data_IF_015287097061
#
_entry.id   IF_015287097061
#
_cell.length_a   1.000
_cell.length_b   1.000
_cell.length_c   1.000
_cell.angle_alpha   90.00
_cell.angle_beta   90.00
_cell.angle_gamma   90.00
#
_symmetry.space_group_name_H-M   'P 1'
#
loop_
_entity.id
_entity.type
_entity.pdbx_description
1 polymer ?
#
# COMPACT_ATOMS: atom_id res chain seq x y z
N UNK A 1 0.64 -1.64 14.56
CA UNK A 1 0.53 -2.41 13.14
C UNK A 1 -0.18 -3.35 13.26
N UNK A 2 -1.13 -3.72 12.32
CA UNK A 2 -1.97 -4.50 12.70
C UNK A 2 -1.81 -6.03 11.87
N UNK A 3 -0.82 -6.53 12.47
CA UNK A 3 -0.40 -7.97 11.96
C UNK A 3 -1.74 -8.79 12.35
N UNK A 4 -2.35 -8.75 11.18
CA UNK A 4 -2.73 -9.94 11.67
C UNK A 4 -1.76 -11.16 11.19
N UNK A 5 -2.84 -12.28 12.16
CA UNK A 5 -1.65 -13.54 12.31
C UNK A 5 -0.86 -14.12 10.82
N UNK A 6 -1.00 -13.48 9.78
CA UNK A 6 -0.16 -13.65 8.35
C UNK A 6 1.24 -14.32 8.81
N UNK A 7 2.02 -15.02 9.13
CA UNK A 7 3.53 -15.24 9.28
C UNK A 7 4.15 -14.46 7.81
N UNK A 8 3.69 -15.02 6.59
CA UNK A 8 4.21 -14.72 5.04
C UNK A 8 3.33 -13.94 5.00
N UNK A 9 3.67 -13.27 3.51
CA UNK A 9 2.37 -12.87 2.26
C UNK A 9 3.39 -13.36 1.26
N UNK A 10 2.38 -13.34 0.16
CA UNK A 10 2.94 -12.72 -1.58
C UNK A 10 2.71 -11.70 -1.94
N UNK A 11 2.38 -10.64 -1.83
CA UNK A 11 2.06 -9.80 -2.64
C UNK A 11 2.09 -8.35 -1.27
N UNK A 12 2.38 -7.75 -1.14
CA UNK A 12 2.37 -6.75 -0.21
C UNK A 12 1.89 -4.90 -0.88
N UNK A 13 0.61 -5.05 -0.62
CA UNK A 13 -0.05 -3.46 -1.22
C UNK A 13 0.81 -2.15 0.40
N UNK A 14 1.93 -1.62 -0.59
CA UNK A 14 1.87 0.08 0.80
C UNK A 14 1.23 1.37 -0.39
N UNK A 15 0.79 1.80 1.03
CA UNK A 15 0.23 3.09 0.74
C UNK A 15 1.15 4.18 1.42
N UNK A 16 0.68 5.47 1.34
CA UNK A 16 1.61 6.35 1.98
C UNK A 16 1.14 6.31 3.91
N UNK A 17 -0.04 6.87 4.10
CA UNK A 17 -0.38 7.21 5.31
C UNK A 17 -1.57 6.58 5.28
N UNK A 18 -2.36 6.57 6.91
CA UNK A 18 -4.02 6.15 6.76
C UNK A 18 -4.47 7.38 6.66
N UNK A 19 -5.75 7.25 6.28
CA UNK A 19 -7.04 7.94 6.27
C UNK A 19 -7.53 8.51 6.95
N UNK A 20 -7.98 9.64 7.44
CA UNK A 20 -8.86 9.87 8.84
C UNK A 20 -10.27 9.30 8.76
N UNK A 21 -10.63 8.62 9.85
CA UNK A 21 -11.88 7.86 9.87
C UNK A 21 -12.69 7.93 11.33
N UNK A 22 -13.76 8.21 11.30
CA UNK A 22 -14.43 8.10 12.91
C UNK A 22 -14.60 7.75 13.95
N UNK A 23 -13.76 6.03 13.22
CA UNK A 23 -13.23 5.48 14.33
C UNK A 23 -12.01 4.90 14.31
N UNK A 24 -11.21 5.33 15.04
CA UNK A 24 -8.96 5.20 15.20
C UNK A 24 -9.22 3.36 15.04
N UNK A 25 -9.93 2.68 15.64
CA UNK A 25 -10.16 1.08 16.03
C UNK A 25 -10.22 0.69 14.34
N UNK A 26 -11.19 1.14 13.58
CA UNK A 26 -11.43 0.60 12.46
C UNK A 26 -10.33 1.26 11.44
N UNK A 27 -9.13 1.68 11.87
CA UNK A 27 -8.35 2.60 10.84
C UNK A 27 -7.33 1.32 9.82
N UNK A 28 -7.87 0.54 9.15
CA UNK A 28 -7.28 -0.41 8.54
C UNK A 28 -6.46 0.35 6.91
N UNK A 29 -5.11 -0.17 6.60
CA UNK A 29 -4.65 0.35 5.41
C UNK A 29 -5.47 -0.17 4.37
N UNK A 30 -5.82 0.88 3.65
CA UNK A 30 -6.68 0.56 2.45
C UNK A 30 -8.08 -0.26 2.08
N UNK A 31 -8.49 0.75 3.00
CA UNK A 31 -9.91 0.11 3.61
C UNK A 31 -11.18 -0.50 2.50
N UNK A 32 -11.65 -1.27 2.54
CA UNK A 32 -12.50 -1.82 1.24
C UNK A 32 -13.68 -1.41 0.59
N UNK A 33 -13.78 -0.51 1.83
CA UNK A 33 -15.40 0.43 1.61
C UNK A 33 -14.75 2.05 0.83
N UNK A 34 -13.41 2.43 1.03
CA UNK A 34 -12.65 3.45 -0.28
C UNK A 34 -13.08 3.48 -1.35
N UNK A 35 -12.80 4.12 -2.60
CA UNK A 35 -12.63 3.70 -3.98
C UNK A 35 -11.14 3.29 -4.31
N UNK A 36 -10.18 3.48 -3.19
CA UNK A 36 -8.79 2.72 -3.41
C UNK A 36 -9.08 0.91 -3.03
N UNK A 37 -9.53 1.54 -1.92
CA UNK A 37 -9.60 -0.19 -1.51
C UNK A 37 -10.49 -0.99 -2.48
N UNK A 38 -11.62 -0.52 -2.76
CA UNK A 38 -12.87 -1.42 -3.68
C UNK A 38 -11.76 -1.55 -4.92
N UNK A 39 -10.75 -1.14 -5.53
CA UNK A 39 -9.55 -1.35 -6.82
C UNK A 39 -9.31 -2.76 -6.41
N UNK A 40 -8.52 -2.30 -5.40
CA UNK A 40 -7.68 -3.36 -4.61
C UNK A 40 -8.23 -4.71 -4.47
N UNK A 41 -9.68 -4.54 -3.35
CA UNK A 41 -10.36 -5.73 -3.11
C UNK A 41 -10.43 -6.46 -4.89
N UNK A 42 -10.99 -5.33 -5.88
CA UNK A 42 -11.23 -6.50 -7.59
C UNK A 42 -9.97 -7.52 -7.48
N UNK A 43 -8.59 -6.71 -7.35
CA UNK A 43 -7.65 -7.35 -8.22
C UNK A 43 -7.22 -8.62 -7.04
N UNK A 44 -7.58 -8.15 -5.98
CA UNK A 44 -7.33 -9.23 -4.58
C UNK A 44 -7.93 -10.41 -4.82
N UNK A 45 -9.15 -10.52 -5.24
CA UNK A 45 -10.62 -11.46 -5.59
C UNK A 45 -10.41 -12.15 -7.21
N UNK A 46 -9.61 -11.72 -7.90
CA UNK A 46 -8.82 -12.07 -9.24
C UNK A 46 -8.07 -12.98 -8.82
N UNK A 47 -7.64 -13.05 -8.18
CA UNK A 47 -6.32 -13.98 -7.66
C UNK A 47 -6.30 -15.10 -5.92
N UNK A 48 -7.43 -15.35 -6.15
CA UNK A 48 -7.96 -16.02 -4.81
C UNK A 48 -6.67 -16.71 -4.23
N UNK A 49 -5.78 -17.42 -5.04
CA UNK A 49 -5.18 -18.24 -4.20
C UNK A 49 -3.67 -17.33 -3.96
N UNK A 50 -3.43 -16.45 -3.89
CA UNK A 50 -2.31 -15.30 -3.33
C UNK A 50 -2.55 -14.65 -2.49
N UNK A 51 -1.67 -14.85 -1.12
CA UNK A 51 -2.18 -14.23 0.22
C UNK A 51 -1.72 -12.80 -0.04
N UNK A 52 -2.82 -11.64 0.57
CA UNK A 52 -2.15 -10.24 0.28
C UNK A 52 -2.03 -9.57 1.59
N UNK A 53 -1.27 -8.46 1.89
CA UNK A 53 -1.23 -7.64 2.84
C UNK A 53 -0.90 -6.55 2.65
N UNK A 54 -1.97 -5.74 2.84
CA UNK A 54 -1.97 -4.32 3.11
C UNK A 54 -1.38 -3.33 4.04
N UNK A 55 -0.21 -2.14 4.22
CA UNK A 55 0.01 -1.30 4.88
C UNK A 55 0.94 -0.41 4.26
N UNK A 56 0.96 0.69 5.11
CA UNK A 56 1.27 2.09 5.00
C UNK A 56 2.90 2.22 5.54
N UNK A 57 3.21 3.30 4.44
CA UNK A 57 4.51 3.41 5.23
C UNK A 57 4.46 4.67 6.29
N UNK A 58 3.86 5.27 6.41
CA UNK A 58 3.81 6.29 7.71
C UNK A 58 2.18 5.21 8.01
N UNK A 59 2.19 4.62 9.45
CA UNK A 59 1.44 4.06 10.15
C UNK A 59 0.61 5.11 11.34
N UNK A 60 1.04 6.22 11.20
CA UNK A 60 0.05 7.25 12.09
C UNK A 60 -0.16 8.04 10.99
N UNK A 61 -1.59 8.86 11.76
CA UNK A 61 -2.78 9.69 11.19
C UNK A 61 -1.69 10.36 11.34
N UNK A 62 -1.10 11.77 10.17
CA UNK A 62 -0.47 12.69 9.93
C UNK A 62 -1.53 13.81 10.09
N UNK A 63 -1.76 14.84 11.05
CA UNK A 63 -2.53 15.93 11.21
C UNK A 63 -1.92 17.36 11.43
N UNK A 64 -2.36 18.16 10.99
CA UNK A 64 -2.27 19.29 11.39
C UNK A 64 -2.75 20.07 12.14
N UNK A 65 -2.33 21.68 12.77
CA UNK A 65 -2.70 22.12 14.09
C UNK A 65 -3.97 21.85 14.44
N UNK A 66 -5.32 22.36 13.16
CA UNK A 66 -6.17 22.30 12.89
C UNK A 66 -7.00 20.80 13.01
N UNK A 67 -6.13 19.80 12.99
CA UNK A 67 -6.50 18.53 13.22
C UNK A 67 -7.29 17.96 11.76
N UNK A 68 -6.78 18.92 10.54
CA UNK A 68 -6.74 18.09 9.37
C UNK A 68 -5.78 16.86 9.26
N UNK A 69 -6.09 16.39 8.15
CA UNK A 69 -5.43 15.03 7.23
C UNK A 69 -3.96 15.84 6.47
N UNK A 70 -2.97 15.50 6.55
CA UNK A 70 -1.59 16.30 5.89
C UNK A 70 -0.83 15.43 5.42
N UNK A 71 -0.23 15.87 3.99
CA UNK A 71 0.82 15.01 3.82
C UNK A 71 1.87 14.61 5.09
N UNK A 72 2.26 13.32 5.09
CA UNK A 72 3.54 13.28 5.55
C UNK A 72 4.72 13.89 5.28
N UNK A 73 6.04 14.29 6.27
CA UNK A 73 6.52 15.22 6.27
C UNK A 73 8.09 14.00 6.04
N UNK A 74 8.84 14.50 5.28
CA UNK A 74 10.39 13.86 4.80
C UNK A 74 10.72 13.20 6.08
N UNK A 75 10.70 13.92 6.65
CA UNK A 75 11.65 12.98 8.89
C UNK A 75 10.30 11.60 9.16
N UNK A 76 9.42 12.27 8.77
CA UNK A 76 8.46 11.35 9.60
C UNK A 76 7.95 9.72 8.21
N UNK A 77 8.35 10.14 7.46
CA UNK A 77 8.90 9.07 5.64
C UNK A 77 9.80 8.12 6.41
N UNK A 78 11.10 9.21 6.83
CA UNK A 78 12.42 8.48 6.92
C UNK A 78 12.20 7.42 8.08
N UNK A 79 11.83 7.73 9.16
CA UNK A 79 11.69 7.30 10.41
C UNK A 79 10.64 5.85 10.33
N UNK A 80 9.90 6.28 9.51
CA UNK A 80 8.51 5.30 9.31
C UNK A 80 9.35 4.05 8.51
N UNK A 81 10.44 4.49 7.51
CA UNK A 81 10.99 3.45 6.59
C UNK A 81 11.72 2.55 7.29
N UNK A 82 11.91 2.14 8.05
CA UNK A 82 13.14 1.31 9.61
C UNK A 82 12.02 0.33 9.93
N UNK A 83 10.57 0.58 9.91
CA UNK A 83 9.37 0.04 10.85
C UNK A 83 8.73 -1.01 9.44
N UNK A 84 8.61 -0.16 8.29
CA UNK A 84 8.12 -1.01 7.35
C UNK A 84 9.31 -1.99 6.51
N UNK A 85 10.56 -1.66 6.56
CA UNK A 85 11.60 -2.48 6.54
C UNK A 85 11.71 -4.31 7.09
N UNK A 86 11.49 -3.82 8.73
CA UNK A 86 11.06 -4.94 8.98
C UNK A 86 9.66 -5.69 9.06
N UNK A 87 9.05 -4.99 8.77
CA UNK A 87 7.64 -5.33 8.49
C UNK A 87 7.57 -6.39 7.10
N UNK A 88 8.25 -5.68 5.99
CA UNK A 88 8.82 -6.61 4.93
C UNK A 88 9.39 -7.85 5.42
N UNK A 89 10.56 -7.22 6.09
CA UNK A 89 11.87 -8.84 6.68
C UNK A 89 10.95 -9.92 7.18
N UNK A 90 9.88 -9.56 8.08
CA UNK A 90 8.90 -10.06 8.62
C UNK A 90 7.96 -11.16 7.67
N UNK A 91 7.56 -10.68 6.80
CA UNK A 91 6.20 -11.38 5.89
C UNK A 91 6.60 -12.07 4.60
N UNK A 92 7.83 -11.44 4.21
CA UNK A 92 8.84 -11.68 2.83
C UNK A 92 7.99 -12.10 2.10
N UNK A 93 6.94 -10.89 1.21
CA UNK A 93 6.74 -11.02 0.10
C UNK A 93 7.31 -11.00 -1.19
N UNK A 94 6.97 -11.58 -1.79
CA UNK A 94 7.28 -11.71 -3.17
C UNK A 94 7.48 -10.98 -3.84
N UNK A 95 6.31 -9.85 -3.88
CA UNK A 95 6.19 -8.59 -4.33
C UNK A 95 5.53 -7.76 -3.51
N UNK A 96 6.06 -6.45 -4.16
CA UNK A 96 5.60 -4.93 -3.13
C UNK A 96 5.40 -4.89 -3.95
N UNK A 97 4.03 -3.95 -4.04
CA UNK A 97 3.70 -2.92 -5.25
C UNK A 97 3.20 -1.35 -4.18
N UNK A 98 4.15 -0.29 -5.25
CA UNK A 98 4.13 0.97 -4.20
C UNK A 98 3.03 1.54 -4.92
N UNK A 99 2.28 2.33 -3.76
CA UNK A 99 0.85 2.58 -4.83
C UNK A 99 1.29 4.49 -4.46
N UNK A 100 2.22 5.14 -5.68
CA UNK A 100 2.02 6.22 -5.97
C UNK A 100 3.69 6.98 -5.55
N UNK A 101 3.95 7.91 -6.43
CA UNK A 101 5.60 8.69 -6.55
C UNK A 101 5.78 8.34 -5.56
N UNK A 102 5.47 9.15 -4.49
CA UNK A 102 5.86 9.32 -2.75
C UNK A 102 6.36 8.33 -2.42
N UNK A 103 5.67 7.38 -2.19
CA UNK A 103 6.00 5.95 -1.57
C UNK A 103 7.19 4.96 -2.08
N UNK A 104 7.00 5.63 -3.67
CA UNK A 104 8.19 4.68 -4.34
C UNK A 104 9.40 5.71 -3.89
N UNK A 105 9.42 6.88 -4.02
CA UNK A 105 10.60 7.42 -3.79
C UNK A 105 11.76 7.25 -2.64
N UNK A 106 10.39 6.93 -1.27
CA UNK A 106 10.94 6.63 0.31
C UNK A 106 11.47 5.39 0.21
N UNK A 107 10.47 4.13 -0.26
CA UNK A 107 10.73 2.50 -0.26
C UNK A 107 12.07 2.38 -1.12
N UNK A 108 12.35 3.10 -2.30
CA UNK A 108 13.40 2.46 -2.86
C UNK A 108 14.84 3.44 -2.10
N UNK A 109 14.88 3.91 -1.16
CA UNK A 109 15.93 3.95 -0.14
C UNK A 109 16.13 2.89 0.61
N UNK A 110 15.80 1.87 0.83
CA UNK A 110 15.90 0.86 1.41
C UNK A 110 15.92 -0.64 0.66
N UNK A 111 15.65 -0.69 -0.79
CA UNK A 111 15.64 -1.44 -1.36
C UNK A 111 16.74 -2.57 -1.28
N UNK A 112 18.17 -2.30 -1.55
CA UNK A 112 19.47 -3.10 -1.59
C UNK A 112 19.01 -4.13 0.24
N UNK A 113 17.87 -3.62 1.02
CA UNK A 113 17.73 -4.44 2.36
C UNK A 113 16.37 -5.76 1.93
N UNK A 114 15.98 -5.33 0.77
CA UNK A 114 14.28 -5.92 0.40
C UNK A 114 14.76 -6.81 -0.63
N UNK A 115 14.42 -8.31 -0.42
CA UNK A 115 14.64 -9.13 -1.33
C UNK A 115 13.17 -9.53 -2.37
N UNK A 116 12.72 -8.88 -3.20
CA UNK A 116 11.58 -8.59 -3.32
C UNK A 116 11.36 -7.92 -4.79
N UNK A 117 10.69 -8.14 -5.86
CA UNK A 117 10.15 -7.62 -6.93
C UNK A 117 9.28 -6.38 -6.80
N UNK A 118 9.31 -5.40 -7.13
CA UNK A 118 8.55 -3.94 -6.93
C UNK A 118 7.64 -3.52 -8.17
N UNK A 119 6.63 -3.39 -7.97
CA UNK A 119 5.62 -2.57 -9.10
C UNK A 119 5.61 -1.27 -8.22
N UNK A 120 5.84 -0.50 -9.53
CA UNK A 120 5.58 1.04 -9.05
C UNK A 120 3.98 1.21 -9.94
N UNK A 121 2.97 1.49 -9.10
CA UNK A 121 1.66 1.88 -9.79
C UNK A 121 1.26 3.31 -9.01
N UNK A 122 0.42 3.69 -10.12
CA UNK A 122 -0.50 4.80 -9.71
C UNK A 122 -1.44 4.68 -8.97
N UNK A 123 -1.70 5.63 -7.67
CA UNK A 123 -2.41 5.65 -6.83
C UNK A 123 -3.81 5.22 -7.30
N UNK A 124 -4.59 4.18 -6.70
CA UNK A 124 -5.99 3.78 -7.00
C UNK A 124 -6.64 5.27 -7.21
N UNK A 125 -6.56 6.24 -6.49
CA UNK A 125 -7.69 7.24 -6.14
C UNK A 125 -7.41 8.39 -6.84
N UNK A 126 -6.21 7.86 -7.69
CA UNK A 126 -5.86 8.83 -8.81
C UNK A 126 -6.53 8.50 -10.23
N UNK A 127 -6.58 7.69 -10.30
CA UNK A 127 -7.31 6.09 -11.44
C UNK A 127 -8.63 6.48 -11.16
N UNK A 128 -9.30 6.65 -10.11
CA UNK A 128 -10.63 6.75 -9.95
C UNK A 128 -11.01 8.13 -9.93
N UNK A 129 -9.89 9.37 -9.81
CA UNK A 129 -10.63 10.77 -9.73
C UNK A 129 -10.76 11.26 -11.35
N UNK A 130 -9.51 10.68 -11.64
CA UNK A 130 -9.29 11.62 -13.07
C UNK A 130 -9.67 10.74 -14.52
N UNK A 131 -8.86 9.37 -13.95
CA UNK A 131 -9.51 8.15 -15.20
C UNK A 131 -10.19 7.36 -15.06
N UNK A 132 -11.79 7.50 -14.34
CA UNK A 132 -12.48 6.39 -13.90
C UNK A 132 -12.96 5.09 -15.22
N UNK A 133 -12.70 5.78 -16.39
CA UNK A 133 -13.07 4.78 -17.59
C UNK A 133 -12.14 4.23 -17.38
N UNK A 134 -10.72 4.44 -17.32
CA UNK A 134 -9.74 3.13 -17.25
C UNK A 134 -9.74 2.18 -16.32
N UNK A 135 -10.60 2.33 -14.77
CA UNK A 135 -10.79 1.52 -13.76
C UNK A 135 -10.08 -0.32 -14.47
N UNK A 136 -10.95 -0.46 -14.96
CA UNK A 136 -10.71 -2.28 -15.97
C UNK A 136 -9.63 -1.81 -16.23
N UNK A 137 -9.09 -1.14 -17.03
CA UNK A 137 -7.80 -1.94 -17.71
C UNK A 137 -6.62 -1.67 -16.30
N UNK A 138 -6.46 -0.89 -15.54
CA UNK A 138 -5.83 -0.49 -14.65
C UNK A 138 -5.62 -1.39 -13.59
N UNK A 139 -6.95 -2.36 -13.13
CA UNK A 139 -6.91 -3.47 -12.51
C UNK A 139 -6.14 -4.54 -13.38
N UNK A 140 -6.72 -4.37 -14.57
CA UNK A 140 -6.20 -5.94 -15.65
C UNK A 140 -4.40 -5.68 -15.94
N UNK A 141 -3.86 -4.43 -15.60
CA UNK A 141 -2.59 -4.51 -16.03
C UNK A 141 -2.04 -4.37 -15.00
N UNK A 142 -2.18 -4.24 -13.55
CA UNK A 142 -1.70 -4.14 -12.57
C UNK A 142 -1.87 -5.97 -11.86
N UNK A 143 -2.70 -6.51 -12.35
CA UNK A 143 -3.25 -8.42 -12.12
C UNK A 143 -1.88 -8.54 -12.39
N UNK A 144 -1.64 -8.59 -14.55
CA UNK A 144 -0.83 -9.36 -14.85
C UNK A 144 0.41 -8.64 -14.43
N UNK A 145 0.95 -7.80 -14.01
CA UNK A 145 1.91 -7.28 -13.67
C UNK A 145 2.07 -8.00 -12.02
N UNK A 146 1.53 -7.90 -11.34
CA UNK A 146 1.29 -9.22 -10.04
C UNK A 146 1.89 -10.27 -10.61
N UNK A 147 1.00 -11.15 -11.25
CA UNK A 147 1.02 -12.33 -11.65
C UNK A 147 2.58 -12.82 -12.19
N UNK A 148 3.27 -11.69 -13.13
CA UNK A 148 4.98 -12.01 -13.28
C UNK A 148 5.63 -12.11 -12.61
N UNK A 149 5.42 -11.80 -11.39
CA UNK A 149 6.62 -12.17 -10.51
C UNK A 149 6.03 -13.07 -8.87
N UNK A 150 5.30 -13.89 -9.66
CA UNK A 150 4.76 -14.89 -8.70
C UNK A 150 5.15 -16.07 -8.57
#
# INVERSE_FOLDING_TARGET
>A
PLLDNAKTCDVMWVGLSAKKVLDVNKNTPLEADTPTGKIIKEIEESLPNVKFYKTNLVKCLPLNEKGKLRYPTKEECLTCLDNLLKEIKELQPKVIVLLGKKVSSYVLKGKEQIDASFIHALHPSYIYVYKRNSILEYEKNLKQEIEKYL
#
